data_IF_363743819615
#
_entry.id   IF_363743819615
#
_cell.length_a   1.000
_cell.length_b   1.000
_cell.length_c   1.000
_cell.angle_alpha   90.00
_cell.angle_beta   90.00
_cell.angle_gamma   90.00
#
_symmetry.space_group_name_H-M   'P 1'
#
loop_
_entity.id
_entity.type
_entity.pdbx_description
1 polymer ?
#
# COMPACT_ATOMS: atom_id res chain seq x y z
N UNK A 1 10.67 34.03 4.38
CA UNK A 1 9.38 33.61 4.54
C UNK A 1 8.88 32.61 3.86
N UNK A 2 9.41 32.38 2.73
CA UNK A 2 8.54 31.81 1.42
C UNK A 2 9.02 30.16 1.33
N UNK A 3 11.04 30.21 1.41
CA UNK A 3 10.97 28.62 1.55
C UNK A 3 11.10 27.46 2.43
N UNK A 4 10.18 27.77 3.63
CA UNK A 4 10.39 26.81 4.48
C UNK A 4 8.60 26.09 4.01
N UNK A 5 7.31 27.14 3.56
CA UNK A 5 6.21 26.85 3.15
C UNK A 5 6.26 25.88 1.95
N UNK A 6 7.31 26.23 1.13
CA UNK A 6 7.28 25.79 -0.42
C UNK A 6 8.06 24.28 -0.29
N UNK A 7 8.51 24.15 0.73
CA UNK A 7 9.37 22.62 1.19
C UNK A 7 8.06 21.80 2.03
N UNK A 8 7.50 22.92 3.03
CA UNK A 8 6.61 21.88 3.66
C UNK A 8 5.38 21.11 2.88
N UNK A 9 4.68 22.20 1.64
CA UNK A 9 3.54 21.70 0.53
C UNK A 9 4.11 21.09 -0.29
N UNK A 10 5.50 20.84 -0.64
CA UNK A 10 6.11 19.83 -1.28
C UNK A 10 6.45 18.44 -0.74
N UNK A 11 6.40 18.32 0.10
CA UNK A 11 6.64 17.34 1.19
C UNK A 11 5.21 16.58 1.22
N UNK A 12 4.18 17.63 1.62
CA UNK A 12 2.82 16.87 1.78
C UNK A 12 2.29 16.22 0.39
N UNK A 13 2.78 17.26 -0.65
CA UNK A 13 2.06 16.77 -1.92
C UNK A 13 2.54 15.21 -1.92
N UNK A 14 4.48 15.11 -2.05
CA UNK A 14 4.70 13.71 -2.26
C UNK A 14 4.33 12.50 -1.27
N UNK A 15 3.59 13.24 -0.24
CA UNK A 15 2.72 12.16 0.65
C UNK A 15 1.63 11.58 0.11
N UNK A 16 0.95 12.49 -0.38
CA UNK A 16 -0.25 12.39 -0.64
C UNK A 16 -0.07 11.85 -2.11
N UNK A 17 0.89 11.89 -2.68
CA UNK A 17 0.94 10.97 -4.06
C UNK A 17 1.54 9.11 -3.54
N UNK A 18 2.09 9.38 -2.26
CA UNK A 18 2.22 7.82 -1.70
C UNK A 18 1.08 7.36 -1.10
N UNK A 19 0.17 7.89 -1.12
CA UNK A 19 -0.89 7.44 0.07
C UNK A 19 -1.87 6.82 -0.64
N UNK A 20 -1.99 7.58 -2.20
CA UNK A 20 -2.77 7.07 -3.68
C UNK A 20 -2.32 6.03 -3.92
N UNK A 21 -1.02 5.93 -4.25
CA UNK A 21 -0.39 4.68 -4.85
C UNK A 21 -0.61 3.44 -3.95
N UNK A 22 -0.55 3.66 -2.78
CA UNK A 22 -0.77 2.45 -1.36
C UNK A 22 -2.42 2.39 -1.74
N UNK A 23 -3.02 2.52 -1.66
CA UNK A 23 -4.44 2.92 -1.88
C UNK A 23 -4.69 1.89 -2.90
N UNK A 24 -4.17 2.18 -4.00
CA UNK A 24 -4.45 1.54 -4.99
C UNK A 24 -3.87 0.12 -5.16
N UNK A 25 -2.31 0.03 -4.58
CA UNK A 25 -1.89 -1.37 -4.02
C UNK A 25 -3.14 -2.28 -3.16
N UNK A 26 -3.51 -1.51 -2.45
CA UNK A 26 -4.32 -2.45 -1.68
C UNK A 26 -5.43 -3.03 -2.11
N UNK A 27 -5.99 -2.04 -2.67
CA UNK A 27 -7.22 -2.73 -3.50
C UNK A 27 -7.41 -3.35 -4.91
N UNK A 28 -6.38 -3.51 -5.37
CA UNK A 28 -5.85 -4.48 -6.27
C UNK A 28 -5.81 -5.83 -5.85
N UNK A 29 -4.85 -5.56 -4.72
CA UNK A 29 -4.91 -6.87 -3.65
C UNK A 29 -6.10 -7.73 -3.12
N UNK A 30 -7.00 -6.21 -2.69
CA UNK A 30 -8.42 -7.22 -2.03
C UNK A 30 -9.31 -7.20 -3.15
N UNK A 31 -9.25 -6.69 -4.67
CA UNK A 31 -10.00 -7.37 -5.43
C UNK A 31 -9.86 -8.88 -6.16
N UNK A 32 -8.31 -9.23 -6.23
CA UNK A 32 -7.86 -9.88 -6.53
C UNK A 32 -8.36 -11.06 -5.17
N UNK A 33 -7.98 -10.91 -4.26
CA UNK A 33 -8.25 -11.77 -3.22
C UNK A 33 -9.98 -12.47 -3.06
N UNK A 34 -10.29 -11.35 -3.34
CA UNK A 34 -12.09 -11.63 -3.72
C UNK A 34 -12.48 -12.41 -4.81
N UNK A 35 -11.86 -11.94 -6.02
CA UNK A 35 -11.90 -12.67 -7.20
C UNK A 35 -11.31 -14.27 -7.35
N UNK A 36 -10.58 -14.49 -6.41
CA UNK A 36 -10.24 -15.63 -5.95
C UNK A 36 -11.01 -16.62 -5.28
N UNK A 37 -11.43 -15.91 -4.43
CA UNK A 37 -12.56 -16.45 -3.64
C UNK A 37 -13.72 -16.57 -3.21
N UNK A 38 -14.22 -15.93 -4.88
CA UNK A 38 -15.16 -15.90 -5.63
C UNK A 38 -15.20 -17.42 -5.93
N UNK A 39 -14.20 -17.37 -7.01
CA UNK A 39 -13.69 -18.80 -7.85
C UNK A 39 -13.68 -19.81 -6.97
N UNK A 40 -13.11 -20.17 -6.00
CA UNK A 40 -12.90 -21.07 -5.01
C UNK A 40 -14.20 -22.09 -4.63
N UNK A 41 -15.72 -20.52 -4.30
CA UNK A 41 -16.42 -20.54 -3.66
C UNK A 41 -17.19 -22.11 -3.57
N UNK A 42 -17.35 -22.31 -5.02
CA UNK A 42 -18.15 -23.95 -5.40
C UNK A 42 -16.97 -24.96 -5.45
N UNK A 43 -16.27 -25.09 -4.18
CA UNK A 43 -15.13 -26.33 -4.18
C UNK A 43 -15.38 -26.89 -3.49
N UNK A 44 -15.58 -28.09 -2.89
CA UNK A 44 -15.50 -28.65 -1.43
C UNK A 44 -13.94 -28.48 -0.72
N UNK A 45 -14.72 -28.44 0.66
CA UNK A 45 -14.02 -27.70 1.93
C UNK A 45 -12.37 -28.34 1.53
N UNK A 46 -11.93 -29.76 0.79
CA UNK A 46 -10.39 -30.12 0.96
C UNK A 46 -9.68 -29.85 -0.08
N UNK A 47 -10.67 -29.06 -1.05
CA UNK A 47 -9.94 -28.84 -2.34
C UNK A 47 -9.72 -27.27 -2.18
N UNK A 48 -10.67 -26.35 -1.62
CA UNK A 48 -10.35 -24.34 -1.44
C UNK A 48 -9.39 -24.95 -0.74
N UNK A 49 -9.11 -25.67 0.41
CA UNK A 49 -8.02 -25.54 1.52
C UNK A 49 -6.68 -25.88 0.25
N UNK A 50 -6.85 -26.55 -0.82
CA UNK A 50 -5.40 -26.65 -1.36
C UNK A 50 -5.17 -25.82 -2.38
N UNK A 51 -5.97 -25.01 -2.88
CA UNK A 51 -6.11 -24.20 -3.77
C UNK A 51 -5.81 -22.45 -3.13
N UNK A 52 -6.25 -22.37 -2.25
CA UNK A 52 -5.67 -21.22 -1.02
C UNK A 52 -4.33 -21.92 -1.05
N UNK A 53 -3.58 -22.51 -0.43
CA UNK A 53 -2.07 -22.72 0.12
C UNK A 53 -1.81 -23.06 -0.80
N UNK A 54 -2.15 -23.65 -2.85
CA UNK A 54 -1.22 -22.79 -4.00
C UNK A 54 -0.91 -21.51 -4.09
N UNK A 55 -2.37 -20.68 -4.04
CA UNK A 55 -2.55 -19.70 -3.89
C UNK A 55 -1.65 -18.75 -3.55
N UNK A 56 -1.19 -19.22 -1.91
CA UNK A 56 -0.43 -18.14 -1.20
C UNK A 56 0.73 -18.78 -1.68
N UNK A 57 1.35 -19.42 -2.19
CA UNK A 57 2.39 -19.77 -3.14
C UNK A 57 3.21 -19.41 -4.20
N UNK A 58 1.91 -19.37 -5.27
CA UNK A 58 2.45 -19.37 -6.47
C UNK A 58 1.63 -17.86 -6.93
N UNK A 59 0.67 -17.90 -6.64
CA UNK A 59 -0.49 -16.90 -7.13
C UNK A 59 -0.58 -15.88 -5.96
N UNK A 60 -0.33 -15.44 -5.22
CA UNK A 60 -0.15 -14.56 -4.19
C UNK A 60 0.50 -12.92 -4.90
N UNK A 61 -0.15 -11.69 -4.71
CA UNK A 61 0.61 -10.48 -5.63
C UNK A 61 1.94 -10.30 -4.54
N UNK A 62 2.70 -11.15 -4.60
CA UNK A 62 4.14 -10.22 -4.39
C UNK A 62 4.36 -9.30 -4.61
N UNK A 63 4.65 -9.08 -6.15
CA UNK A 63 5.03 -7.00 -6.67
C UNK A 63 3.79 -6.22 -6.05
N UNK A 64 2.96 -6.44 -5.59
CA UNK A 64 2.21 -5.31 -5.26
C UNK A 64 2.42 -5.39 -3.78
N UNK A 65 2.76 -6.46 -3.14
CA UNK A 65 3.31 -6.50 -1.56
C UNK A 65 4.63 -5.97 -1.35
N UNK A 66 5.63 -5.82 -2.30
CA UNK A 66 6.77 -5.25 -2.51
C UNK A 66 6.47 -4.18 -2.58
N UNK A 67 5.97 -3.21 -3.45
CA UNK A 67 5.59 -1.95 -3.83
C UNK A 67 4.93 -1.22 -2.75
N UNK A 68 3.99 -2.03 -1.95
CA UNK A 68 3.15 -1.84 -0.48
C UNK A 68 4.39 -1.31 0.31
N UNK A 69 5.00 -1.99 0.88
CA UNK A 69 6.55 -2.19 1.57
C UNK A 69 7.50 -0.87 1.45
N UNK A 70 7.57 -1.06 0.22
CA UNK A 70 8.79 -0.11 -0.13
C UNK A 70 7.92 1.44 -0.34
N UNK A 71 6.82 1.72 -0.64
CA UNK A 71 5.98 2.64 -0.37
C UNK A 71 5.52 3.04 0.92
N UNK A 72 5.56 2.42 2.28
CA UNK A 72 5.24 2.35 3.11
C UNK A 72 6.93 3.19 3.39
N UNK A 73 7.95 2.55 3.51
CA UNK A 73 9.07 3.27 3.93
C UNK A 73 9.33 3.76 3.08
N UNK A 74 8.79 5.18 1.90
CA UNK A 74 9.21 5.97 1.99
C UNK A 74 7.76 7.28 2.29
N UNK A 75 6.91 6.61 2.88
CA UNK A 75 5.39 7.44 3.88
C UNK A 75 5.98 7.90 4.70
N UNK A 76 6.54 6.95 5.64
CA UNK A 76 7.08 6.67 6.79
C UNK A 76 8.01 8.13 7.13
N UNK A 77 9.21 8.20 6.67
CA UNK A 77 10.07 9.19 6.54
C UNK A 77 9.76 11.04 6.42
N UNK A 78 9.14 10.78 5.11
CA UNK A 78 8.04 11.99 4.66
C UNK A 78 7.12 12.61 5.45
N UNK A 79 6.12 11.26 6.23
CA UNK A 79 5.44 12.01 7.02
C UNK A 79 6.17 12.49 8.38
N UNK A 80 7.41 11.64 8.68
CA UNK A 80 8.10 12.55 10.31
C UNK A 80 8.60 13.68 9.54
N UNK A 81 9.29 13.84 8.28
CA UNK A 81 10.09 15.02 7.75
C UNK A 81 8.80 16.31 8.14
N UNK A 82 7.26 15.58 7.46
CA UNK A 82 6.47 17.42 7.47
C UNK A 82 5.88 17.11 8.53
N UNK A 83 6.12 16.57 9.62
CA UNK A 83 5.19 16.87 11.17
C UNK A 83 6.35 17.42 11.77
N UNK A 84 7.84 17.49 11.46
CA UNK A 84 9.01 18.07 11.96
C UNK A 84 9.26 19.71 11.18
N UNK A 85 8.41 19.98 9.86
CA UNK A 85 8.48 21.13 9.22
C UNK A 85 7.28 22.04 10.07
N UNK A 86 6.08 21.39 9.90
CA UNK A 86 5.20 22.06 10.81
C UNK A 86 5.59 21.96 12.45
N UNK A 87 6.05 21.53 13.24
CA UNK A 87 6.52 22.01 14.59
C UNK A 87 7.68 22.70 14.35
N UNK A 88 7.92 22.75 13.74
CA UNK A 88 9.18 23.96 14.11
C UNK A 88 8.46 25.57 13.81
N UNK A 89 8.79 25.98 14.94
CA UNK A 89 7.74 27.81 14.09
C UNK A 89 8.72 28.27 13.61
N UNK A 90 8.32 29.01 12.45
CA UNK A 90 9.61 30.01 11.92
C UNK A 90 10.35 31.10 13.22
#
# INVERSE_FOLDING_TARGET
>A
MTMPIIALIATALVLAIVMVIMAIDIRMIFERLTLFRRMIGGYPAPLRRLFWRQFAWIGFPYTQLVSLIFWLLIAFPTACQLARLAMSPA
#
